data_IF_217985430812
#
_entry.id   IF_217985430812
#
_cell.length_a   1.000
_cell.length_b   1.000
_cell.length_c   1.000
_cell.angle_alpha   90.00
_cell.angle_beta   90.00
_cell.angle_gamma   90.00
#
_symmetry.space_group_name_H-M   'P 1'
#
loop_
_entity.id
_entity.type
_entity.pdbx_description
1 polymer ?
#
# COMPACT_ATOMS: atom_id res chain seq x y z
N UNK A 1 -0.20 -15.10 8.25
CA UNK A 1 -0.21 -15.93 6.87
C UNK A 1 -1.52 -15.65 6.47
N UNK A 2 -1.62 -14.93 5.32
CA UNK A 2 -2.87 -15.06 4.53
C UNK A 2 -2.75 -14.29 3.52
N UNK A 3 -1.39 -12.95 3.06
CA UNK A 3 -1.49 -12.12 2.02
C UNK A 3 -1.83 -12.62 0.19
N UNK A 4 -0.97 -13.99 0.43
CA UNK A 4 -0.81 -14.41 -0.94
C UNK A 4 -1.83 -14.71 -1.45
N UNK A 5 -2.63 -15.93 -0.26
CA UNK A 5 -3.89 -16.20 -0.59
C UNK A 5 -4.82 -15.17 -1.06
N UNK A 6 -4.85 -14.10 -0.06
CA UNK A 6 -6.10 -13.19 -0.93
C UNK A 6 -5.45 -12.59 -2.15
N UNK A 7 -4.30 -12.69 -2.16
CA UNK A 7 -3.76 -11.43 -3.53
C UNK A 7 -4.68 -12.79 -4.51
N UNK A 8 -4.03 -14.11 -4.58
CA UNK A 8 -4.60 -15.16 -5.67
C UNK A 8 -6.08 -15.15 -5.71
N UNK A 9 -7.33 -14.96 -4.52
CA UNK A 9 -8.31 -14.94 -4.79
C UNK A 9 -8.94 -13.27 -5.24
N UNK A 10 -8.44 -12.54 -5.36
CA UNK A 10 -8.45 -10.71 -5.89
C UNK A 10 -8.19 -11.40 -7.49
N UNK A 11 -7.35 -12.28 -7.80
CA UNK A 11 -7.19 -12.49 -9.27
C UNK A 11 -8.23 -13.65 -10.04
N UNK A 12 -8.84 -14.41 -8.94
CA UNK A 12 -10.05 -15.54 -9.34
C UNK A 12 -11.15 -14.41 -9.15
N UNK A 13 -11.86 -13.21 -8.33
CA UNK A 13 -12.55 -12.98 -8.50
C UNK A 13 -12.95 -11.88 -9.33
N UNK A 14 -12.17 -11.14 -10.17
CA UNK A 14 -11.53 -9.74 -10.65
C UNK A 14 -12.37 -10.92 -12.61
N UNK A 15 -13.69 -10.89 -12.65
CA UNK A 15 -14.35 -11.58 -13.37
C UNK A 15 -15.21 -10.55 -14.90
N UNK A 16 -14.15 -9.65 -14.37
CA UNK A 16 -14.76 -8.13 -15.55
C UNK A 16 -13.65 -7.98 -16.36
N UNK A 17 -12.43 -8.45 -16.05
CA UNK A 17 -11.26 -7.88 -16.97
C UNK A 17 -10.75 -6.56 -15.96
N UNK A 18 -11.35 -5.85 -15.42
CA UNK A 18 -10.74 -4.92 -14.65
C UNK A 18 -9.87 -5.38 -13.48
N UNK A 19 -8.35 -5.25 -13.16
CA UNK A 19 -7.52 -5.71 -11.69
C UNK A 19 -8.26 -4.86 -10.50
N UNK A 20 -8.45 -5.69 -9.57
CA UNK A 20 -9.01 -5.64 -8.24
C UNK A 20 -8.01 -4.15 -7.34
N UNK A 21 -8.10 -3.29 -6.76
CA UNK A 21 -7.13 -2.50 -5.92
C UNK A 21 -7.04 -3.69 -4.54
N UNK A 22 -5.62 -3.23 -4.13
CA UNK A 22 -5.25 -4.39 -2.99
C UNK A 22 -5.38 -2.76 -2.11
N UNK A 23 -6.05 -2.84 -0.45
CA UNK A 23 -6.01 -2.00 0.18
C UNK A 23 -5.45 -3.08 1.57
N UNK A 24 -3.90 -2.85 1.49
CA UNK A 24 -3.16 -3.41 3.02
C UNK A 24 -2.87 -2.97 3.98
N UNK A 25 -3.77 -3.25 5.43
CA UNK A 25 -3.59 -2.71 6.28
C UNK A 25 -2.45 -3.47 7.27
N UNK A 26 -0.93 -2.42 7.86
CA UNK A 26 0.11 -3.15 7.70
C UNK A 26 0.49 -4.67 7.75
N UNK A 27 0.42 -5.12 6.23
CA UNK A 27 1.33 -6.47 5.31
C UNK A 27 2.25 -6.70 5.83
N UNK A 28 3.25 -6.14 6.26
CA UNK A 28 4.54 -6.27 7.12
C UNK A 28 4.71 -7.13 8.81
N UNK A 29 3.72 -6.88 9.29
CA UNK A 29 3.65 -6.69 10.54
C UNK A 29 4.19 -8.18 11.22
N UNK A 30 3.83 -9.43 10.47
CA UNK A 30 4.73 -10.40 11.19
C UNK A 30 6.23 -10.78 10.39
N UNK A 31 6.39 -9.85 9.31
CA UNK A 31 7.71 -10.42 8.33
C UNK A 31 8.88 -10.29 9.24
N UNK A 32 9.90 -11.22 9.01
CA UNK A 32 11.20 -10.76 9.36
C UNK A 32 12.23 -9.44 8.11
N UNK A 33 13.08 -8.99 8.19
CA UNK A 33 13.51 -7.98 7.85
C UNK A 33 13.95 -8.72 6.01
N UNK A 34 14.32 -10.02 6.01
CA UNK A 34 14.52 -10.35 4.41
C UNK A 34 12.84 -10.74 4.06
N UNK A 35 12.36 -11.39 4.64
CA UNK A 35 10.86 -11.37 4.38
C UNK A 35 10.09 -10.08 3.71
N UNK A 36 10.31 -8.98 4.41
CA UNK A 36 9.36 -7.56 4.34
C UNK A 36 10.20 -7.12 2.90
N UNK A 37 11.68 -7.04 2.59
CA UNK A 37 12.32 -6.87 1.42
C UNK A 37 11.67 -7.91 0.01
N UNK A 38 11.50 -9.21 0.43
CA UNK A 38 10.84 -9.53 -0.70
C UNK A 38 9.42 -9.04 -0.56
N UNK A 39 8.23 -9.11 0.08
CA UNK A 39 7.34 -8.85 0.19
C UNK A 39 7.16 -7.24 -0.54
N UNK A 40 7.72 -6.10 -0.24
CA UNK A 40 7.85 -4.84 -0.84
C UNK A 40 8.52 -5.41 -2.26
N UNK A 41 9.53 -5.82 -2.47
CA UNK A 41 9.40 -6.30 -4.32
C UNK A 41 8.19 -6.91 -5.06
N UNK A 42 7.82 -7.64 -4.16
CA UNK A 42 6.78 -8.68 -4.66
C UNK A 42 5.52 -7.28 -5.36
N UNK A 43 5.51 -6.91 -4.19
CA UNK A 43 4.35 -6.00 -4.03
C UNK A 43 4.09 -4.44 -5.08
N UNK A 44 5.65 -4.06 -5.06
CA UNK A 44 6.13 -3.06 -6.29
C UNK A 44 5.64 -4.28 -7.76
N UNK A 45 5.95 -5.14 -7.89
CA UNK A 45 5.65 -6.09 -9.30
C UNK A 45 4.51 -5.83 -9.66
N UNK A 46 3.26 -6.27 -8.15
CA UNK A 46 1.80 -6.45 -8.63
C UNK A 46 1.76 -5.10 -8.69
N UNK A 47 1.79 -4.11 -8.71
CA UNK A 47 1.72 -2.50 -8.71
C UNK A 47 1.44 -2.20 -9.76
N UNK A 48 2.31 -3.07 -10.79
CA UNK A 48 2.29 -2.55 -12.45
C UNK A 48 0.68 -3.33 -13.02
N UNK A 49 0.09 -3.81 -12.34
CA UNK A 49 -1.13 -4.56 -12.89
C UNK A 49 -2.32 -4.07 -12.23
N UNK A 50 -1.96 -4.39 -10.83
CA UNK A 50 -3.09 -3.46 -9.88
C UNK A 50 -2.78 -1.97 -8.92
N UNK A 51 -3.72 -1.27 -8.62
CA UNK A 51 -2.74 -0.24 -7.61
C UNK A 51 -3.07 -1.03 -6.15
N UNK A 52 -2.25 -0.77 -5.29
CA UNK A 52 -1.37 -1.32 -4.48
C UNK A 52 -1.64 0.05 -3.14
N UNK A 53 -2.45 0.03 -2.23
CA UNK A 53 -1.98 0.87 -0.67
C UNK A 53 -1.94 0.11 0.61
N UNK A 54 -1.23 0.80 1.00
CA UNK A 54 -1.09 -0.21 2.16
C UNK A 54 -0.83 1.12 3.31
N UNK A 55 -1.29 0.70 4.27
CA UNK A 55 -0.70 1.38 5.66
C UNK A 55 0.22 0.59 6.48
N UNK A 56 1.35 1.35 7.15
CA UNK A 56 1.96 1.08 8.06
C UNK A 56 2.53 1.62 8.99
N UNK A 57 2.98 1.23 10.22
CA UNK A 57 3.46 1.95 11.38
C UNK A 57 5.13 1.72 11.26
N UNK A 58 5.87 0.69 10.51
CA UNK A 58 7.14 0.35 10.30
C UNK A 58 7.70 1.11 9.45
N UNK A 59 8.82 2.21 9.53
CA UNK A 59 9.30 2.92 9.19
C UNK A 59 10.28 2.11 7.95
N UNK A 60 10.79 0.75 8.44
CA UNK A 60 11.14 -0.12 7.90
C UNK A 60 10.86 -0.38 6.16
N UNK A 61 9.33 -0.55 6.07
CA UNK A 61 8.73 -0.80 4.93
C UNK A 61 8.84 0.62 3.74
N UNK A 62 9.11 1.93 4.51
CA UNK A 62 9.71 2.89 3.94
C UNK A 62 10.93 2.30 2.86
N UNK A 63 12.02 2.54 3.98
CA UNK A 63 12.88 2.16 3.40
C UNK A 63 13.56 0.87 2.59
N UNK A 64 13.32 -0.09 2.42
CA UNK A 64 12.85 -1.35 1.80
C UNK A 64 11.90 -0.88 0.27
N UNK A 65 11.26 -0.17 0.53
CA UNK A 65 10.54 0.38 -0.74
C UNK A 65 11.43 1.69 -1.59
N UNK A 66 12.04 2.69 -0.99
CA UNK A 66 13.22 3.72 -1.43
C UNK A 66 14.55 2.47 -2.06
N UNK A 67 14.62 1.22 -1.68
CA UNK A 67 15.85 0.35 -2.16
C UNK A 67 15.21 -0.60 -3.28
N UNK A 68 13.71 -0.97 -3.50
CA UNK A 68 13.42 -1.61 -4.45
C UNK A 68 13.30 -0.95 -5.76
N UNK A 69 13.38 0.59 -5.64
CA UNK A 69 12.94 1.28 -6.41
C UNK A 69 12.06 1.57 -7.09
N UNK A 70 11.14 1.28 -6.36
CA UNK A 70 9.80 1.58 -6.38
C UNK A 70 9.08 2.94 -7.02
N UNK A 71 8.10 3.11 -7.83
CA UNK A 71 7.32 4.25 -7.94
C UNK A 71 6.05 4.40 -6.76
N UNK A 72 6.82 5.17 -5.64
CA UNK A 72 5.49 5.29 -4.71
C UNK A 72 5.52 6.46 -3.99
N UNK A 73 3.92 6.86 -3.62
CA UNK A 73 4.29 8.15 -2.46
C UNK A 73 4.02 7.48 -1.24
N UNK A 74 4.76 8.45 -0.44
CA UNK A 74 4.55 8.01 1.18
C UNK A 74 3.47 9.01 1.46
N UNK A 75 2.44 9.33 2.42
CA UNK A 75 1.65 9.86 3.15
C UNK A 75 2.09 9.77 4.50
N UNK A 76 3.00 10.55 5.35
CA UNK A 76 2.81 10.61 6.64
C UNK A 76 1.90 11.13 7.28
N UNK A 77 1.06 10.73 8.33
CA UNK A 77 -0.29 10.90 9.22
C UNK A 77 0.15 11.63 10.37
N UNK A 78 0.27 13.30 10.20
CA UNK A 78 0.48 13.55 11.16
C UNK A 78 -0.73 13.50 12.17
N UNK A 79 -0.60 13.33 13.11
CA UNK A 79 -1.41 13.66 15.17
C UNK A 79 -2.69 13.61 14.60
N UNK A 80 -3.81 13.13 15.43
CA UNK A 80 -5.49 13.75 15.32
C UNK A 80 -5.87 14.00 14.08
N UNK A 81 -6.26 13.48 13.26
CA UNK A 81 -7.14 14.05 12.28
C UNK A 81 -8.19 15.04 11.89
N UNK A 82 -8.37 15.85 12.19
CA UNK A 82 -9.58 16.65 12.08
C UNK A 82 -10.82 16.09 11.35
N UNK A 83 -12.04 15.68 11.46
CA UNK A 83 -13.12 15.39 10.82
C UNK A 83 -12.91 15.96 9.75
N UNK A 84 -13.55 15.56 8.35
CA UNK A 84 -13.76 16.36 7.29
C UNK A 84 -15.39 15.54 6.53
N UNK A 85 -16.31 16.45 7.09
CA UNK A 85 -17.83 16.70 6.88
C UNK A 85 -18.09 16.18 5.69
N UNK A 86 -17.91 15.56 4.25
CA UNK A 86 -19.03 15.85 3.48
C UNK A 86 -18.45 15.04 2.11
N UNK A 87 -19.09 13.80 2.00
CA UNK A 87 -19.26 13.37 0.12
C UNK A 87 -17.55 12.22 0.24
N UNK A 88 -17.93 10.96 0.42
CA UNK A 88 -16.76 9.95 0.14
C UNK A 88 -16.12 10.60 -1.81
N UNK A 89 -14.83 11.06 -1.13
CA UNK A 89 -13.90 11.39 -1.94
C UNK A 89 -12.55 11.48 -1.38
N UNK A 90 -11.22 11.06 -2.27
CA UNK A 90 -9.86 11.39 -1.43
C UNK A 90 -9.92 12.63 -1.87
N UNK A 91 -9.55 13.30 -0.69
CA UNK A 91 -9.56 14.89 -0.83
C UNK A 91 -7.57 14.85 -0.80
N UNK A 92 -6.88 15.09 -1.84
CA UNK A 92 -5.63 14.98 -1.72
C UNK A 92 -4.93 16.57 -1.41
N UNK A 93 -4.74 16.83 -0.03
CA UNK A 93 -4.38 18.04 0.18
C UNK A 93 -2.61 18.38 0.16
N UNK A 94 -2.20 18.68 -1.33
CA UNK A 94 -0.79 19.30 -1.16
C UNK A 94 -0.83 20.35 -0.48
N UNK A 95 -0.07 21.00 0.85
CA UNK A 95 0.55 22.14 1.19
C UNK A 95 2.07 22.11 0.64
N UNK A 96 1.97 22.93 -0.56
CA UNK A 96 3.30 23.86 -0.99
C UNK A 96 3.12 24.95 0.47
N UNK A 97 4.44 25.22 0.67
CA UNK A 97 4.93 26.65 1.11
C UNK A 97 6.27 26.20 1.96
N UNK A 98 7.05 27.01 1.82
CA UNK A 98 8.02 27.89 0.31
C UNK A 98 9.84 27.72 1.03
#
# INVERSE_FOLDING_TARGET
>A
MSLLLRIALCEVLSSSGEPIPLLLDEPMLTADPARRDLLVEFLHNLSETNQVVLTTNDPATVEAAQNAGADFAVVRMAGPRREVAGRAGIRVVSSTHA
#
